data_IF_464632756953
#
_entry.id   IF_464632756953
#
_cell.length_a   1.000
_cell.length_b   1.000
_cell.length_c   1.000
_cell.angle_alpha   90.00
_cell.angle_beta   90.00
_cell.angle_gamma   90.00
#
_symmetry.space_group_name_H-M   'P 1'
#
loop_
_entity.id
_entity.type
_entity.pdbx_description
1 polymer ?
2 non-polymer ?
3 non-polymer ?
4 non-polymer ?
5 non-polymer ?
6 water ?
#
# COMPACT_ATOMS: atom_id res chain seq x y z
N UNK A 14 -3.91 24.49 -3.24
CA UNK A 14 -3.47 23.32 -2.48
C UNK A 14 -4.23 22.07 -2.88
N UNK A 15 -3.75 20.92 -2.42
CA UNK A 15 -4.37 19.64 -2.76
C UNK A 15 -5.80 19.57 -2.22
N UNK A 16 -6.70 19.08 -3.05
CA UNK A 16 -8.11 18.88 -2.67
C UNK A 16 -8.33 17.40 -2.42
N UNK A 17 -8.66 17.00 -1.19
CA UNK A 17 -8.82 15.57 -0.89
C UNK A 17 -9.99 14.97 -1.66
N UNK A 18 -9.78 13.83 -2.30
CA UNK A 18 -10.89 13.13 -2.97
C UNK A 18 -11.93 12.67 -1.96
N UNK A 19 -13.12 12.29 -2.40
CA UNK A 19 -14.13 11.78 -1.46
C UNK A 19 -13.67 10.47 -0.83
N UNK A 20 -14.24 10.17 0.34
CA UNK A 20 -13.86 8.97 1.08
C UNK A 20 -14.45 7.73 0.41
N UNK A 21 -13.63 6.67 0.35
CA UNK A 21 -14.10 5.38 -0.13
C UNK A 21 -14.98 4.74 0.95
N UNK A 22 -15.75 3.70 0.59
CA UNK A 22 -16.62 3.07 1.59
C UNK A 22 -15.83 2.38 2.69
N UNK A 23 -16.37 2.44 3.90
CA UNK A 23 -15.82 1.73 5.06
C UNK A 23 -16.90 0.78 5.56
N UNK A 24 -16.52 -0.48 5.76
CA UNK A 24 -17.44 -1.50 6.25
C UNK A 24 -16.98 -2.00 7.61
N UNK A 25 -17.95 -2.16 8.52
CA UNK A 25 -17.71 -2.69 9.86
C UNK A 25 -18.56 -3.94 10.02
N UNK A 26 -18.10 -5.07 9.51
CA UNK A 26 -18.94 -6.28 9.52
C UNK A 26 -19.14 -6.81 10.92
N UNK A 27 -20.32 -7.40 11.14
CA UNK A 27 -20.58 -8.10 12.39
C UNK A 27 -19.75 -9.38 12.46
N UNK A 28 -19.77 -10.01 13.63
CA UNK A 28 -19.07 -11.28 13.79
C UNK A 28 -19.61 -12.34 12.83
N UNK A 29 -20.92 -12.30 12.56
CA UNK A 29 -21.51 -13.23 11.61
C UNK A 29 -21.02 -12.94 10.19
N UNK A 30 -21.00 -11.66 9.80
CA UNK A 30 -20.54 -11.31 8.46
C UNK A 30 -19.03 -11.50 8.31
N UNK A 31 -18.29 -11.45 9.41
CA UNK A 31 -16.83 -11.57 9.39
C UNK A 31 -16.36 -13.02 9.25
N UNK A 32 -17.27 -13.98 9.21
CA UNK A 32 -16.88 -15.38 9.24
C UNK A 32 -16.30 -15.86 7.91
N UNK A 33 -16.59 -15.17 6.81
CA UNK A 33 -16.13 -15.60 5.49
C UNK A 33 -15.70 -14.39 4.68
N UNK A 34 -14.39 -14.21 4.45
CA UNK A 34 -13.94 -13.02 3.70
C UNK A 34 -14.46 -12.97 2.27
N UNK A 35 -14.34 -14.06 1.52
CA UNK A 35 -14.78 -14.05 0.13
C UNK A 35 -16.29 -13.85 0.03
N UNK A 36 -17.06 -14.45 0.95
CA UNK A 36 -18.49 -14.22 0.97
C UNK A 36 -18.82 -12.77 1.26
N UNK A 37 -18.12 -12.16 2.22
CA UNK A 37 -18.39 -10.78 2.58
C UNK A 37 -17.98 -9.83 1.46
N UNK A 38 -16.81 -10.06 0.85
CA UNK A 38 -16.36 -9.22 -0.27
C UNK A 38 -17.33 -9.36 -1.45
N UNK A 39 -17.87 -10.55 -1.66
CA UNK A 39 -18.84 -10.72 -2.73
C UNK A 39 -20.13 -9.98 -2.49
N UNK A 40 -20.50 -9.79 -1.22
CA UNK A 40 -21.75 -9.09 -0.91
C UNK A 40 -21.60 -7.58 -0.97
N UNK A 41 -20.44 -7.05 -0.54
CA UNK A 41 -20.20 -5.62 -0.64
C UNK A 41 -19.79 -5.20 -2.04
N UNK A 42 -19.60 -6.15 -2.95
CA UNK A 42 -19.11 -5.83 -4.29
C UNK A 42 -19.95 -4.81 -5.05
N UNK A 43 -21.30 -4.86 -5.04
CA UNK A 43 -22.06 -3.87 -5.82
C UNK A 43 -21.71 -2.42 -5.50
N UNK A 44 -21.28 -2.11 -4.28
CA UNK A 44 -20.86 -0.76 -3.94
C UNK A 44 -19.36 -0.58 -4.12
N UNK A 45 -18.56 -1.50 -3.58
CA UNK A 45 -17.12 -1.30 -3.52
C UNK A 45 -16.47 -1.32 -4.90
N UNK A 46 -17.00 -2.12 -5.83
CA UNK A 46 -16.45 -2.15 -7.18
C UNK A 46 -16.72 -0.86 -7.93
N UNK A 47 -17.67 -0.05 -7.47
CA UNK A 47 -17.92 1.26 -8.05
C UNK A 47 -16.98 2.33 -7.49
N UNK A 48 -16.19 2.01 -6.47
CA UNK A 48 -15.19 2.92 -5.93
C UNK A 48 -13.77 2.39 -6.06
N UNK A 49 -13.59 1.18 -6.59
CA UNK A 49 -12.26 0.61 -6.73
C UNK A 49 -11.65 0.03 -5.48
N UNK A 50 -11.62 0.79 -4.39
CA UNK A 50 -11.09 0.34 -3.12
C UNK A 50 -12.16 0.52 -2.05
N UNK A 51 -11.99 -0.22 -0.95
CA UNK A 51 -12.86 -0.07 0.22
C UNK A 51 -12.07 -0.49 1.45
N UNK A 52 -12.55 -0.03 2.61
CA UNK A 52 -11.91 -0.31 3.88
C UNK A 52 -12.83 -1.20 4.72
N UNK A 53 -12.24 -2.15 5.42
CA UNK A 53 -12.98 -3.12 6.23
C UNK A 53 -12.38 -3.14 7.63
N UNK A 54 -13.18 -2.73 8.61
CA UNK A 54 -12.75 -2.74 10.01
C UNK A 54 -13.24 -4.02 10.66
N UNK A 55 -12.34 -4.89 11.13
CA UNK A 55 -12.77 -6.10 11.82
C UNK A 55 -13.46 -5.77 13.13
N UNK A 56 -14.17 -6.72 13.73
CA UNK A 56 -14.74 -6.48 15.06
C UNK A 56 -13.66 -6.11 16.05
N UNK A 57 -14.06 -5.35 17.08
CA UNK A 57 -13.08 -4.73 17.99
C UNK A 57 -12.21 -5.77 18.67
N UNK A 58 -12.78 -6.92 19.03
CA UNK A 58 -12.03 -7.94 19.75
C UNK A 58 -11.13 -8.78 18.84
N UNK A 59 -11.22 -8.60 17.52
CA UNK A 59 -10.36 -9.33 16.58
C UNK A 59 -9.04 -8.59 16.48
N UNK A 60 -8.02 -9.08 17.19
CA UNK A 60 -6.71 -8.43 17.23
C UNK A 60 -5.64 -9.50 17.11
N UNK A 61 -5.06 -9.69 15.93
CA UNK A 61 -4.01 -10.69 15.76
C UNK A 61 -2.70 -10.21 16.33
N UNK A 62 -1.92 -11.10 16.95
CA UNK A 62 -0.59 -10.72 17.41
C UNK A 62 0.37 -10.56 16.23
N UNK A 63 1.40 -9.74 16.45
CA UNK A 63 2.43 -9.56 15.44
C UNK A 63 3.45 -10.69 15.58
N UNK A 64 3.59 -11.50 14.53
CA UNK A 64 4.34 -12.74 14.59
C UNK A 64 5.62 -12.72 13.77
N UNK A 65 6.07 -11.55 13.32
CA UNK A 65 7.34 -11.48 12.61
C UNK A 65 8.50 -11.69 13.58
N UNK A 66 9.56 -12.32 13.09
CA UNK A 66 10.78 -12.47 13.89
C UNK A 66 11.47 -11.12 13.96
N UNK A 67 11.21 -10.39 15.03
CA UNK A 67 11.65 -9.00 15.12
C UNK A 67 13.15 -8.91 15.40
N UNK A 68 13.72 -9.91 16.08
CA UNK A 68 15.13 -9.85 16.46
C UNK A 68 16.03 -9.81 15.22
N UNK A 69 15.76 -10.68 14.25
CA UNK A 69 16.60 -10.79 13.06
C UNK A 69 16.05 -10.03 11.86
N UNK A 70 14.96 -9.28 12.03
CA UNK A 70 14.36 -8.55 10.91
C UNK A 70 15.30 -7.43 10.47
N UNK A 71 15.98 -7.64 9.34
CA UNK A 71 16.89 -6.64 8.80
C UNK A 71 16.64 -6.50 7.30
N UNK A 72 16.77 -5.28 6.79
CA UNK A 72 16.45 -5.02 5.39
C UNK A 72 17.12 -3.74 4.95
N UNK A 73 17.36 -3.65 3.64
CA UNK A 73 17.85 -2.43 3.01
C UNK A 73 16.71 -1.80 2.21
N UNK A 74 16.10 -0.73 2.68
CA UNK A 74 14.96 -0.15 1.98
C UNK A 74 15.40 0.54 0.69
N UNK A 75 14.42 0.74 -0.19
CA UNK A 75 14.68 1.45 -1.44
C UNK A 75 14.59 2.95 -1.22
N UNK A 76 15.38 3.69 -1.97
CA UNK A 76 15.43 5.14 -1.87
C UNK A 76 14.40 5.73 -2.82
N UNK A 77 13.60 6.68 -2.31
CA UNK A 77 12.52 7.29 -3.08
C UNK A 77 12.72 8.80 -3.10
N UNK A 78 13.04 9.34 -4.28
CA UNK A 78 13.08 10.78 -4.48
C UNK A 78 11.69 11.22 -4.95
N UNK A 79 11.03 12.05 -4.13
CA UNK A 79 9.62 12.34 -4.36
C UNK A 79 9.39 13.05 -5.70
N UNK A 80 10.31 13.93 -6.09
CA UNK A 80 10.14 14.74 -7.29
C UNK A 80 10.96 14.23 -8.47
N UNK A 81 11.22 12.92 -8.53
CA UNK A 81 12.12 12.39 -9.56
C UNK A 81 11.54 12.58 -10.95
N UNK A 82 10.22 12.45 -11.10
CA UNK A 82 9.60 12.66 -12.40
C UNK A 82 9.63 14.12 -12.80
N UNK A 83 9.27 15.01 -11.88
CA UNK A 83 9.26 16.44 -12.19
C UNK A 83 10.65 16.96 -12.51
N UNK A 84 11.69 16.32 -11.94
CA UNK A 84 13.06 16.76 -12.15
C UNK A 84 13.62 16.38 -13.51
N UNK A 85 12.90 15.59 -14.31
CA UNK A 85 13.37 15.19 -15.63
C UNK A 85 13.49 16.40 -16.55
N UNK A 89 19.76 19.53 -18.23
CA UNK A 89 20.98 19.59 -17.44
C UNK A 89 20.98 18.50 -16.37
N UNK A 90 21.72 17.42 -16.62
CA UNK A 90 21.79 16.33 -15.64
C UNK A 90 22.60 16.75 -14.41
N UNK A 91 22.13 16.33 -13.25
CA UNK A 91 22.81 16.66 -12.00
C UNK A 91 24.18 16.00 -11.95
N UNK A 92 25.12 16.65 -11.28
CA UNK A 92 26.48 16.14 -11.16
C UNK A 92 26.47 14.83 -10.39
N UNK A 93 27.03 13.79 -11.01
CA UNK A 93 27.13 12.46 -10.40
C UNK A 93 25.74 11.90 -10.05
N UNK A 94 24.83 11.95 -11.01
CA UNK A 94 23.51 11.39 -10.79
C UNK A 94 23.58 9.87 -10.72
N UNK A 95 22.75 9.29 -9.85
CA UNK A 95 22.80 7.88 -9.56
C UNK A 95 23.44 7.53 -8.22
N UNK A 96 24.09 8.50 -7.57
CA UNK A 96 24.72 8.30 -6.28
C UNK A 96 24.23 9.35 -5.27
N UNK A 97 22.96 9.74 -5.35
CA UNK A 97 22.45 10.84 -4.56
C UNK A 97 22.21 10.47 -3.10
N UNK A 98 22.35 9.20 -2.73
CA UNK A 98 22.00 8.76 -1.38
C UNK A 98 22.90 7.60 -0.97
N UNK A 99 23.45 7.68 0.24
CA UNK A 99 24.19 6.56 0.80
C UNK A 99 23.23 5.44 1.18
N UNK A 100 23.70 4.21 1.01
CA UNK A 100 22.88 3.02 1.23
C UNK A 100 22.99 2.60 2.68
N UNK A 101 21.85 2.31 3.32
CA UNK A 101 21.82 1.99 4.74
C UNK A 101 20.91 0.79 4.98
N UNK A 102 21.38 -0.14 5.81
CA UNK A 102 20.59 -1.27 6.26
C UNK A 102 20.00 -0.97 7.63
N UNK A 103 18.79 -1.45 7.88
CA UNK A 103 18.08 -1.17 9.13
C UNK A 103 17.57 -2.46 9.75
N UNK A 104 17.32 -2.39 11.06
CA UNK A 104 16.40 -3.28 11.73
C UNK A 104 15.04 -2.60 11.81
N UNK A 105 14.04 -3.33 12.31
CA UNK A 105 12.73 -2.72 12.51
C UNK A 105 12.81 -1.56 13.50
N UNK A 106 13.65 -1.71 14.53
CA UNK A 106 13.79 -0.66 15.53
C UNK A 106 14.53 0.56 14.97
N UNK A 107 15.67 0.33 14.31
CA UNK A 107 16.47 1.44 13.81
C UNK A 107 15.78 2.16 12.67
N UNK A 108 14.99 1.45 11.86
CA UNK A 108 14.21 2.12 10.82
C UNK A 108 13.13 3.00 11.42
N UNK A 109 12.47 2.52 12.48
CA UNK A 109 11.44 3.31 13.12
C UNK A 109 11.99 4.54 13.81
N UNK A 110 13.18 4.41 14.41
CA UNK A 110 13.84 5.57 15.01
C UNK A 110 14.21 6.59 13.94
N UNK A 111 14.69 6.13 12.79
CA UNK A 111 14.93 7.04 11.68
C UNK A 111 13.63 7.64 11.16
N UNK A 112 12.57 6.83 11.11
CA UNK A 112 11.32 7.29 10.54
C UNK A 112 10.69 8.40 11.39
N UNK A 113 10.66 8.19 12.70
CA UNK A 113 10.06 9.21 13.58
C UNK A 113 10.91 10.47 13.63
N UNK A 114 12.24 10.31 13.62
CA UNK A 114 13.11 11.48 13.63
C UNK A 114 12.91 12.33 12.37
N UNK A 115 12.74 11.69 11.22
CA UNK A 115 12.52 12.45 9.99
C UNK A 115 11.21 13.23 10.05
N UNK A 116 10.12 12.56 10.43
CA UNK A 116 8.81 13.22 10.42
C UNK A 116 8.74 14.33 11.47
N UNK A 117 9.26 14.07 12.68
CA UNK A 117 9.22 15.07 13.73
C UNK A 117 10.13 16.25 13.40
N UNK A 118 11.27 16.01 12.75
CA UNK A 118 12.11 17.11 12.32
C UNK A 118 11.46 17.90 11.19
N UNK A 119 10.77 17.20 10.26
CA UNK A 119 10.22 17.88 9.10
C UNK A 119 9.08 18.81 9.50
N UNK A 120 8.15 18.34 10.33
CA UNK A 120 7.00 19.12 10.73
C UNK A 120 7.18 19.88 12.04
N UNK A 121 8.31 19.66 12.73
CA UNK A 121 8.62 20.37 13.97
C UNK A 121 7.55 20.14 15.04
N UNK A 122 7.10 18.89 15.16
CA UNK A 122 6.10 18.51 16.16
C UNK A 122 6.14 17.00 16.31
N UNK A 123 5.58 16.46 17.40
CA UNK A 123 5.52 15.00 17.55
C UNK A 123 4.77 14.36 16.39
N UNK A 124 5.19 13.14 16.06
CA UNK A 124 4.72 12.50 14.83
C UNK A 124 3.20 12.29 14.85
N UNK A 125 2.64 11.95 16.01
CA UNK A 125 1.22 11.71 16.10
C UNK A 125 0.40 12.98 16.15
N UNK A 126 1.05 14.14 16.28
CA UNK A 126 0.35 15.43 16.30
C UNK A 126 0.24 16.06 14.91
N UNK A 127 0.85 15.45 13.90
CA UNK A 127 0.77 15.99 12.54
C UNK A 127 -0.54 15.50 11.91
N UNK A 128 -1.42 16.42 11.50
CA UNK A 128 -2.69 15.99 10.90
C UNK A 128 -2.46 15.22 9.61
N UNK A 129 -3.30 14.20 9.40
CA UNK A 129 -3.21 13.42 8.17
C UNK A 129 -3.43 14.29 6.94
N UNK A 130 -4.27 15.32 7.05
CA UNK A 130 -4.49 16.22 5.93
C UNK A 130 -3.25 17.03 5.60
N UNK A 131 -2.41 17.32 6.61
CA UNK A 131 -1.21 18.12 6.36
C UNK A 131 -0.14 17.30 5.65
N UNK A 132 0.10 16.07 6.10
CA UNK A 132 1.04 15.19 5.42
C UNK A 132 0.60 14.95 3.98
N UNK A 133 -0.71 14.83 3.76
CA UNK A 133 -1.22 14.63 2.41
C UNK A 133 -0.95 15.83 1.52
N UNK A 134 -1.26 17.03 2.02
CA UNK A 134 -1.03 18.24 1.25
C UNK A 134 0.47 18.45 0.99
N UNK A 135 1.30 18.17 1.99
CA UNK A 135 2.74 18.34 1.82
C UNK A 135 3.31 17.31 0.86
N UNK A 136 2.80 16.08 0.89
CA UNK A 136 3.32 15.03 0.01
C UNK A 136 3.18 15.42 -1.45
N UNK A 137 1.98 15.88 -1.85
CA UNK A 137 1.74 16.21 -3.25
C UNK A 137 2.40 17.51 -3.65
N UNK A 138 2.66 18.41 -2.69
CA UNK A 138 3.44 19.60 -3.01
C UNK A 138 4.89 19.24 -3.30
N UNK A 139 5.46 18.35 -2.48
CA UNK A 139 6.85 17.92 -2.67
C UNK A 139 7.02 17.12 -3.96
N UNK A 140 5.99 16.36 -4.35
CA UNK A 140 6.11 15.51 -5.55
C UNK A 140 6.30 16.37 -6.79
N UNK A 141 5.67 17.54 -6.84
CA UNK A 141 5.75 18.43 -8.00
C UNK A 141 6.72 19.58 -7.81
N UNK A 142 7.48 19.59 -6.71
CA UNK A 142 8.35 20.73 -6.39
C UNK A 142 9.74 20.51 -6.96
N UNK A 143 10.23 21.49 -7.70
CA UNK A 143 11.59 21.46 -8.21
C UNK A 143 12.55 22.16 -7.24
N UNK A 144 12.07 23.12 -6.47
CA UNK A 144 12.90 23.89 -5.56
C UNK A 144 13.21 23.16 -4.26
N UNK A 145 12.74 21.92 -4.09
CA UNK A 145 12.93 21.19 -2.84
C UNK A 145 13.03 19.71 -3.16
N UNK A 146 14.15 19.09 -2.75
CA UNK A 146 14.43 17.68 -3.05
C UNK A 146 14.32 16.89 -1.75
N UNK A 147 13.15 16.28 -1.52
CA UNK A 147 12.92 15.44 -0.35
C UNK A 147 13.12 13.99 -0.74
N UNK A 148 13.88 13.26 0.08
CA UNK A 148 14.24 11.87 -0.19
C UNK A 148 13.91 11.03 1.04
N UNK A 149 13.15 9.95 0.85
CA UNK A 149 12.76 9.06 1.92
C UNK A 149 13.14 7.63 1.52
N UNK A 150 12.88 6.69 2.42
CA UNK A 150 13.20 5.29 2.21
C UNK A 150 11.97 4.44 2.51
N UNK A 151 11.86 3.31 1.80
CA UNK A 151 10.69 2.45 1.90
C UNK A 151 11.14 0.99 1.94
N UNK A 152 10.80 0.30 3.01
CA UNK A 152 11.04 -1.14 3.10
C UNK A 152 9.97 -1.91 2.38
N UNK A 153 10.02 -1.89 1.06
CA UNK A 153 8.93 -2.37 0.22
C UNK A 153 9.24 -3.73 -0.39
N UNK A 154 8.19 -4.49 -0.68
CA UNK A 154 8.28 -5.77 -1.36
C UNK A 154 9.19 -6.75 -0.61
N UNK A 155 9.10 -6.74 0.72
CA UNK A 155 9.79 -7.72 1.53
C UNK A 155 8.95 -8.98 1.58
N UNK A 156 9.51 -10.09 1.11
CA UNK A 156 8.78 -11.35 1.08
C UNK A 156 8.53 -11.86 2.49
N UNK A 157 7.30 -12.29 2.76
CA UNK A 157 6.98 -12.90 4.04
C UNK A 157 7.72 -14.21 4.28
N UNK A 158 8.36 -14.77 3.25
CA UNK A 158 9.19 -15.95 3.42
C UNK A 158 10.56 -15.63 4.01
N UNK A 159 10.91 -14.35 4.13
CA UNK A 159 12.23 -13.98 4.66
C UNK A 159 12.24 -14.05 6.18
N UNK A 160 11.38 -13.26 6.83
CA UNK A 160 11.33 -13.21 8.29
C UNK A 160 9.98 -13.64 8.85
N UNK A 161 9.14 -14.26 8.03
CA UNK A 161 7.82 -14.67 8.47
C UNK A 161 6.76 -13.62 8.19
N UNK A 162 5.51 -14.08 8.16
CA UNK A 162 4.40 -13.16 7.99
C UNK A 162 4.15 -12.38 9.27
N UNK A 163 3.45 -11.25 9.12
CA UNK A 163 2.97 -10.53 10.29
C UNK A 163 1.91 -11.27 11.06
N UNK A 164 1.17 -12.16 10.40
CA UNK A 164 0.20 -13.07 10.96
C UNK A 164 0.87 -14.35 11.45
N UNK A 165 0.37 -14.93 12.53
CA UNK A 165 0.86 -16.26 12.93
C UNK A 165 0.43 -17.31 11.92
N UNK A 166 1.34 -18.23 11.62
CA UNK A 166 1.08 -19.30 10.67
C UNK A 166 1.51 -20.61 11.30
N UNK A 167 0.74 -21.68 11.02
CA UNK A 167 1.06 -23.01 11.53
C UNK A 167 1.96 -23.71 10.52
N UNK A 168 3.24 -23.33 10.56
CA UNK A 168 4.25 -23.94 9.71
C UNK A 168 5.37 -24.60 10.50
N UNK A 169 5.31 -24.57 11.82
CA UNK A 169 6.33 -25.17 12.66
C UNK A 169 7.57 -24.34 12.88
N UNK A 170 7.64 -23.14 12.32
CA UNK A 170 8.83 -22.31 12.42
C UNK A 170 8.77 -21.30 13.57
N UNK A 171 7.61 -21.15 14.22
CA UNK A 171 7.49 -20.20 15.31
C UNK A 171 6.37 -20.67 16.24
N UNK A 172 6.52 -20.35 17.52
CA UNK A 172 5.55 -20.78 18.52
C UNK A 172 4.24 -20.02 18.39
N UNK A 173 3.14 -20.73 18.59
CA UNK A 173 1.80 -20.16 18.52
C UNK A 173 1.10 -20.42 19.85
N UNK A 174 0.74 -19.35 20.55
CA UNK A 174 -0.02 -19.48 21.78
C UNK A 174 -1.45 -19.92 21.47
N UNK A 175 -2.12 -20.57 22.42
CA UNK A 175 -3.50 -21.03 22.16
C UNK A 175 -4.45 -19.93 21.77
N UNK A 176 -4.37 -18.77 22.44
CA UNK A 176 -5.23 -17.65 22.08
C UNK A 176 -4.87 -17.05 20.73
N UNK A 177 -3.73 -17.43 20.15
CA UNK A 177 -3.32 -16.97 18.83
C UNK A 177 -3.66 -17.95 17.72
N UNK A 178 -4.06 -19.18 18.07
CA UNK A 178 -4.35 -20.18 17.04
C UNK A 178 -5.52 -19.77 16.15
N UNK A 179 -6.51 -19.07 16.71
CA UNK A 179 -7.64 -18.63 15.92
C UNK A 179 -7.21 -17.69 14.79
N UNK A 180 -6.15 -16.92 15.01
CA UNK A 180 -5.67 -16.00 13.98
C UNK A 180 -4.84 -16.72 12.93
N UNK A 181 -4.14 -17.80 13.31
CA UNK A 181 -3.42 -18.59 12.32
C UNK A 181 -4.37 -19.35 11.40
N UNK A 182 -5.60 -19.62 11.86
CA UNK A 182 -6.59 -20.34 11.08
C UNK A 182 -7.66 -19.42 10.49
N UNK A 183 -7.60 -18.12 10.79
CA UNK A 183 -8.63 -17.20 10.33
C UNK A 183 -8.58 -17.04 8.81
N UNK A 184 -9.75 -16.93 8.20
CA UNK A 184 -9.83 -16.66 6.78
C UNK A 184 -9.30 -15.29 6.40
N UNK A 185 -9.25 -14.36 7.34
CA UNK A 185 -8.70 -13.02 7.11
C UNK A 185 -7.19 -12.98 7.29
N UNK A 186 -6.59 -14.02 7.84
CA UNK A 186 -5.14 -14.19 7.75
C UNK A 186 -4.76 -14.24 6.28
N UNK A 187 -3.94 -13.28 5.84
CA UNK A 187 -3.62 -13.17 4.43
C UNK A 187 -2.91 -14.41 3.88
N UNK A 188 -2.27 -15.20 4.76
CA UNK A 188 -1.67 -16.45 4.31
C UNK A 188 -2.72 -17.51 4.00
N UNK A 189 -3.99 -17.27 4.33
CA UNK A 189 -5.07 -18.21 4.08
C UNK A 189 -6.00 -17.78 2.96
N UNK A 190 -5.70 -16.67 2.28
CA UNK A 190 -6.50 -16.27 1.14
C UNK A 190 -6.17 -17.16 -0.06
N UNK A 191 -7.18 -17.47 -0.89
CA UNK A 191 -6.91 -18.30 -2.08
C UNK A 191 -6.15 -17.51 -3.13
N UNK A 192 -5.10 -18.12 -3.68
CA UNK A 192 -4.20 -17.45 -4.60
C UNK A 192 -4.03 -18.19 -5.92
N UNK A 193 -4.64 -19.36 -6.08
CA UNK A 193 -4.45 -20.16 -7.29
C UNK A 193 -5.56 -19.84 -8.29
N UNK A 194 -5.16 -19.30 -9.44
CA UNK A 194 -6.11 -19.01 -10.50
C UNK A 194 -6.37 -20.26 -11.33
N UNK A 195 -7.64 -20.47 -11.69
CA UNK A 195 -8.03 -21.64 -12.46
C UNK A 195 -7.61 -21.47 -13.92
N UNK A 196 -7.09 -22.55 -14.50
CA UNK A 196 -6.67 -22.56 -15.89
C UNK A 196 -6.41 -23.99 -16.31
N UNK A 197 -6.38 -24.21 -17.63
CA UNK A 197 -5.99 -25.52 -18.14
C UNK A 197 -4.51 -25.77 -17.89
N UNK A 198 -3.69 -24.71 -17.94
CA UNK A 198 -2.27 -24.86 -17.67
C UNK A 198 -2.03 -25.35 -16.25
N UNK A 199 -2.88 -24.93 -15.30
CA UNK A 199 -2.74 -25.40 -13.93
C UNK A 199 -2.97 -26.91 -13.80
N UNK A 200 -3.65 -27.52 -14.76
CA UNK A 200 -3.82 -28.96 -14.79
C UNK A 200 -2.72 -29.67 -15.57
N UNK A 201 -2.10 -28.98 -16.53
CA UNK A 201 -1.01 -29.57 -17.29
C UNK A 201 0.33 -29.36 -16.59
N UNK A 202 0.49 -28.25 -15.87
CA UNK A 202 1.73 -27.99 -15.15
C UNK A 202 1.73 -28.65 -13.78
N UNK A 209 2.44 -18.28 -4.31
CA UNK A 209 2.42 -16.87 -3.98
C UNK A 209 2.20 -16.66 -2.48
N UNK A 210 2.99 -15.76 -1.89
CA UNK A 210 2.92 -15.48 -0.46
C UNK A 210 2.78 -13.97 -0.28
N UNK A 211 2.29 -13.52 0.88
CA UNK A 211 2.14 -12.08 1.09
C UNK A 211 3.47 -11.35 1.10
N UNK A 212 3.42 -10.06 0.77
CA UNK A 212 4.57 -9.18 0.81
C UNK A 212 4.41 -8.17 1.94
N UNK A 213 5.54 -7.72 2.47
CA UNK A 213 5.56 -6.82 3.62
C UNK A 213 6.03 -5.44 3.20
N UNK A 214 5.57 -4.42 3.92
CA UNK A 214 5.90 -3.03 3.62
C UNK A 214 6.16 -2.29 4.93
N UNK A 215 7.40 -1.90 5.16
CA UNK A 215 7.79 -1.10 6.31
C UNK A 215 7.88 0.35 5.82
N UNK A 216 6.93 1.18 6.24
CA UNK A 216 6.82 2.51 5.73
C UNK A 216 7.32 3.59 6.68
N UNK A 217 7.62 4.75 6.10
CA UNK A 217 7.90 5.96 6.84
C UNK A 217 7.11 7.09 6.20
N UNK A 218 7.19 8.28 6.79
CA UNK A 218 6.49 9.43 6.26
C UNK A 218 6.96 9.72 4.84
N UNK A 219 6.00 9.89 3.93
CA UNK A 219 6.16 10.22 2.51
C UNK A 219 6.60 9.05 1.64
N UNK A 220 6.90 7.89 2.21
CA UNK A 220 7.12 6.71 1.38
C UNK A 220 5.82 6.33 0.68
N UNK A 221 5.93 5.94 -0.59
CA UNK A 221 4.75 5.89 -1.42
C UNK A 221 4.82 4.75 -2.43
N UNK A 222 3.66 4.44 -3.01
CA UNK A 222 3.53 3.55 -4.14
C UNK A 222 2.62 4.21 -5.17
N UNK A 223 3.02 4.17 -6.43
CA UNK A 223 2.34 4.92 -7.49
C UNK A 223 1.23 4.09 -8.12
N UNK A 224 0.54 4.70 -9.08
CA UNK A 224 -0.65 4.10 -9.68
C UNK A 224 -0.30 2.80 -10.39
N UNK A 225 -1.10 1.77 -10.13
CA UNK A 225 -0.87 0.46 -10.72
C UNK A 225 -2.13 -0.38 -10.55
N UNK A 226 -2.23 -1.44 -11.35
CA UNK A 226 -3.18 -2.52 -11.15
C UNK A 226 -2.39 -3.80 -10.96
N UNK A 227 -3.06 -4.81 -10.41
CA UNK A 227 -2.39 -6.06 -10.11
C UNK A 227 -2.26 -6.91 -11.37
N UNK A 228 -1.29 -7.83 -11.34
CA UNK A 228 -1.14 -8.80 -12.41
C UNK A 228 -2.42 -9.62 -12.55
N UNK A 229 -2.80 -9.90 -13.80
CA UNK A 229 -4.03 -10.62 -14.13
C UNK A 229 -5.28 -9.89 -13.65
N UNK A 230 -5.18 -8.57 -13.42
CA UNK A 230 -6.29 -7.78 -12.90
C UNK A 230 -6.83 -8.35 -11.59
N UNK A 231 -5.94 -8.87 -10.76
CA UNK A 231 -6.35 -9.62 -9.58
C UNK A 231 -6.85 -8.69 -8.48
N UNK A 232 -7.70 -9.25 -7.62
CA UNK A 232 -7.98 -8.62 -6.33
C UNK A 232 -6.68 -8.50 -5.53
N UNK A 233 -6.71 -7.62 -4.55
CA UNK A 233 -5.66 -7.58 -3.53
C UNK A 233 -6.30 -7.19 -2.20
N UNK A 234 -5.75 -7.74 -1.12
CA UNK A 234 -6.17 -7.41 0.22
C UNK A 234 -4.94 -6.97 1.00
N UNK A 235 -5.11 -5.93 1.81
CA UNK A 235 -3.99 -5.26 2.47
C UNK A 235 -4.34 -5.03 3.93
N UNK A 236 -3.42 -5.41 4.82
CA UNK A 236 -3.64 -5.28 6.26
C UNK A 236 -2.50 -4.47 6.88
N UNK A 237 -2.87 -3.46 7.66
CA UNK A 237 -1.89 -2.66 8.40
C UNK A 237 -1.76 -3.25 9.80
N UNK A 238 -0.64 -3.91 10.06
CA UNK A 238 -0.44 -4.56 11.35
C UNK A 238 -0.35 -3.55 12.49
N UNK A 239 0.48 -2.51 12.31
CA UNK A 239 0.62 -1.48 13.32
C UNK A 239 1.21 -0.23 12.68
N UNK A 240 1.19 0.86 13.45
CA UNK A 240 1.84 2.09 13.05
C UNK A 240 0.85 3.17 12.64
N UNK A 241 1.41 4.23 12.06
CA UNK A 241 0.65 5.37 11.61
C UNK A 241 -0.08 5.03 10.30
N UNK A 242 -1.14 5.77 9.97
CA UNK A 242 -2.01 5.35 8.86
C UNK A 242 -1.29 5.29 7.52
N UNK A 243 -1.88 4.50 6.62
CA UNK A 243 -1.48 4.44 5.22
C UNK A 243 -2.59 5.07 4.40
N UNK A 244 -2.27 6.13 3.67
CA UNK A 244 -3.25 6.88 2.89
C UNK A 244 -3.38 6.27 1.50
N UNK A 245 -4.61 5.98 1.10
CA UNK A 245 -4.89 5.30 -0.16
C UNK A 245 -5.64 6.22 -1.12
N UNK A 246 -5.46 5.96 -2.41
CA UNK A 246 -6.30 6.51 -3.46
C UNK A 246 -6.67 5.39 -4.42
N UNK A 247 -7.93 5.36 -4.84
CA UNK A 247 -8.42 4.28 -5.68
C UNK A 247 -9.30 4.81 -6.78
N UNK A 248 -9.32 4.06 -7.89
CA UNK A 248 -10.12 4.41 -9.05
C UNK A 248 -10.92 3.18 -9.47
N UNK A 249 -12.24 3.30 -9.66
CA UNK A 249 -13.03 2.13 -10.05
C UNK A 249 -12.60 1.60 -11.41
N UNK A 250 -12.87 0.31 -11.63
CA UNK A 250 -12.37 -0.36 -12.83
C UNK A 250 -13.00 0.18 -14.10
N UNK A 251 -14.24 0.69 -14.02
CA UNK A 251 -14.90 1.21 -15.21
C UNK A 251 -14.24 2.48 -15.73
N UNK A 252 -13.38 3.11 -14.93
CA UNK A 252 -12.63 4.30 -15.35
C UNK A 252 -11.17 4.00 -15.60
N UNK A 253 -10.81 2.71 -15.72
CA UNK A 253 -9.41 2.35 -15.93
C UNK A 253 -8.87 2.90 -17.24
N UNK A 254 -9.67 2.81 -18.31
CA UNK A 254 -9.22 3.33 -19.60
C UNK A 254 -9.07 4.84 -19.59
N UNK A 255 -9.92 5.55 -18.83
CA UNK A 255 -9.81 7.00 -18.76
C UNK A 255 -8.56 7.42 -18.02
N UNK A 256 -8.18 6.70 -16.96
CA UNK A 256 -6.93 6.99 -16.27
C UNK A 256 -5.73 6.75 -17.18
N UNK A 257 -5.74 5.64 -17.92
CA UNK A 257 -4.63 5.34 -18.83
C UNK A 257 -4.55 6.36 -19.95
N UNK A 258 -5.69 6.92 -20.37
CA UNK A 258 -5.66 7.97 -21.37
C UNK A 258 -5.06 9.26 -20.81
N UNK A 259 -5.42 9.61 -19.57
CA UNK A 259 -4.82 10.78 -18.94
C UNK A 259 -3.32 10.59 -18.76
N UNK A 260 -2.91 9.37 -18.41
CA UNK A 260 -1.48 9.07 -18.33
C UNK A 260 -0.81 9.28 -19.68
N UNK A 261 -1.37 8.71 -20.74
CA UNK A 261 -0.79 8.86 -22.07
C UNK A 261 -0.68 10.32 -22.47
N UNK A 262 -1.63 11.15 -22.03
CA UNK A 262 -1.63 12.56 -22.41
C UNK A 262 -0.63 13.39 -21.60
N UNK A 263 -0.51 13.11 -20.31
CA UNK A 263 0.23 14.00 -19.41
C UNK A 263 1.47 13.40 -18.78
N UNK A 264 1.62 12.07 -18.73
CA UNK A 264 2.83 11.48 -18.19
C UNK A 264 4.02 11.80 -19.09
N UNK A 265 5.23 11.75 -18.54
CA UNK A 265 6.42 12.10 -19.34
C UNK A 265 6.50 11.34 -20.65
N UNK A 266 6.64 12.09 -21.75
CA UNK A 266 6.65 11.49 -23.09
C UNK A 266 7.82 10.54 -23.28
N UNK A 267 8.88 10.67 -22.47
CA UNK A 267 10.01 9.76 -22.59
C UNK A 267 9.62 8.34 -22.19
N UNK A 268 8.61 8.19 -21.34
CA UNK A 268 8.12 6.89 -20.90
C UNK A 268 6.82 6.50 -21.59
N UNK A 269 6.39 7.25 -22.60
CA UNK A 269 5.06 7.04 -23.18
C UNK A 269 4.94 5.68 -23.86
N UNK A 270 5.99 5.22 -24.52
CA UNK A 270 5.95 3.98 -25.27
C UNK A 270 6.26 2.75 -24.41
N UNK A 271 6.41 2.92 -23.10
CA UNK A 271 6.78 1.79 -22.24
C UNK A 271 5.58 0.89 -21.98
N UNK A 272 5.81 -0.42 -21.84
CA UNK A 272 4.72 -1.31 -21.44
C UNK A 272 4.16 -0.92 -20.08
N UNK A 273 2.90 -1.29 -19.86
CA UNK A 273 2.23 -0.92 -18.61
C UNK A 273 2.97 -1.44 -17.39
N UNK A 274 3.49 -2.68 -17.48
CA UNK A 274 4.18 -3.27 -16.33
C UNK A 274 5.41 -2.46 -15.94
N UNK A 275 6.12 -1.91 -16.92
CA UNK A 275 7.27 -1.07 -16.62
C UNK A 275 6.84 0.37 -16.31
N UNK A 276 5.87 0.88 -17.05
CA UNK A 276 5.34 2.22 -16.77
C UNK A 276 4.83 2.32 -15.34
N UNK A 277 4.13 1.28 -14.87
CA UNK A 277 3.57 1.29 -13.52
C UNK A 277 4.61 1.46 -12.42
N UNK A 278 5.89 1.26 -12.72
CA UNK A 278 6.90 1.42 -11.69
C UNK A 278 7.12 2.89 -11.31
N UNK A 279 6.81 3.82 -12.21
CA UNK A 279 7.21 5.21 -12.00
C UNK A 279 6.07 6.19 -12.27
N UNK A 280 4.84 5.68 -12.42
CA UNK A 280 3.71 6.52 -12.81
C UNK A 280 3.07 7.16 -11.57
N UNK A 281 3.68 8.24 -11.10
CA UNK A 281 3.08 9.05 -10.05
C UNK A 281 2.28 10.17 -10.70
N UNK A 282 1.10 10.43 -10.17
CA UNK A 282 0.25 11.50 -10.69
C UNK A 282 -0.66 11.99 -9.59
N UNK A 283 -0.72 13.31 -9.43
CA UNK A 283 -1.60 13.92 -8.43
C UNK A 283 -3.05 13.51 -8.69
N UNK A 284 -3.76 13.04 -7.67
CA UNK A 284 -5.17 12.65 -7.90
C UNK A 284 -6.04 13.78 -8.40
N UNK A 285 -5.70 15.03 -8.08
CA UNK A 285 -6.49 16.15 -8.57
C UNK A 285 -6.39 16.28 -10.09
N UNK A 286 -5.25 15.90 -10.68
CA UNK A 286 -5.11 15.94 -12.12
C UNK A 286 -6.06 14.94 -12.78
N UNK A 287 -6.16 13.74 -12.22
CA UNK A 287 -7.11 12.76 -12.74
C UNK A 287 -8.54 13.23 -12.55
N UNK A 288 -8.86 13.78 -11.38
CA UNK A 288 -10.21 14.27 -11.12
C UNK A 288 -10.58 15.41 -12.07
N UNK A 289 -9.63 16.30 -12.36
CA UNK A 289 -9.88 17.38 -13.30
C UNK A 289 -10.13 16.88 -14.72
N UNK A 290 -9.70 15.65 -15.02
CA UNK A 290 -9.92 15.04 -16.33
C UNK A 290 -11.05 14.01 -16.32
N UNK A 291 -11.95 14.09 -15.34
CA UNK A 291 -13.12 13.23 -15.29
C UNK A 291 -12.92 11.87 -14.65
N UNK A 292 -11.75 11.58 -14.11
CA UNK A 292 -11.50 10.30 -13.46
C UNK A 292 -12.01 10.33 -12.03
N UNK A 293 -12.94 9.44 -11.65
CA UNK A 293 -13.36 9.39 -10.25
C UNK A 293 -12.27 8.78 -9.38
N UNK A 294 -11.99 9.44 -8.25
CA UNK A 294 -10.96 9.00 -7.33
C UNK A 294 -11.53 9.03 -5.92
N UNK A 295 -11.25 7.99 -5.14
CA UNK A 295 -11.66 7.90 -3.75
C UNK A 295 -10.43 7.70 -2.87
N UNK A 296 -10.48 8.24 -1.66
CA UNK A 296 -9.37 8.18 -0.72
C UNK A 296 -9.81 7.49 0.57
N UNK A 297 -8.81 7.13 1.38
CA UNK A 297 -9.06 6.65 2.74
C UNK A 297 -7.75 6.67 3.52
N UNK A 298 -7.87 6.79 4.83
CA UNK A 298 -6.75 6.63 5.76
C UNK A 298 -6.89 5.25 6.39
N UNK A 299 -6.07 4.30 5.96
CA UNK A 299 -6.09 2.97 6.53
C UNK A 299 -5.31 2.99 7.84
N UNK A 300 -6.02 2.79 8.95
CA UNK A 300 -5.40 2.81 10.27
C UNK A 300 -4.99 1.40 10.68
N UNK A 301 -4.25 1.33 11.79
CA UNK A 301 -3.73 0.06 12.27
C UNK A 301 -4.87 -0.89 12.61
N UNK A 302 -4.77 -2.12 12.12
CA UNK A 302 -5.79 -3.13 12.34
C UNK A 302 -6.92 -3.12 11.33
N UNK A 303 -6.80 -2.36 10.24
CA UNK A 303 -7.85 -2.24 9.25
C UNK A 303 -7.40 -2.84 7.92
N UNK A 304 -8.37 -3.38 7.18
CA UNK A 304 -8.13 -3.97 5.86
C UNK A 304 -8.49 -2.98 4.76
N UNK A 305 -7.78 -3.08 3.65
CA UNK A 305 -8.14 -2.40 2.41
C UNK A 305 -8.18 -3.43 1.29
N UNK A 306 -9.28 -3.47 0.55
CA UNK A 306 -9.48 -4.39 -0.56
C UNK A 306 -9.52 -3.60 -1.85
N UNK A 307 -8.73 -4.02 -2.83
CA UNK A 307 -8.75 -3.45 -4.17
C UNK A 307 -9.39 -4.45 -5.12
N UNK A 308 -10.32 -3.98 -5.93
CA UNK A 308 -11.11 -4.83 -6.81
C UNK A 308 -10.42 -4.96 -8.17
N UNK A 309 -10.85 -5.92 -9.00
CA UNK A 309 -10.15 -6.17 -10.26
C UNK A 309 -10.01 -4.93 -11.12
N UNK A 310 -8.79 -4.68 -11.58
CA UNK A 310 -8.46 -3.58 -12.48
C UNK A 310 -8.78 -2.22 -11.85
N UNK A 311 -8.72 -2.14 -10.53
CA UNK A 311 -8.90 -0.88 -9.83
C UNK A 311 -7.52 -0.27 -9.58
N UNK A 312 -7.19 0.77 -10.34
CA UNK A 312 -5.93 1.47 -10.12
C UNK A 312 -5.90 2.08 -8.73
N UNK A 313 -4.77 1.92 -8.05
CA UNK A 313 -4.63 2.47 -6.71
C UNK A 313 -3.20 2.96 -6.48
N UNK A 314 -3.09 3.92 -5.58
CA UNK A 314 -1.81 4.50 -5.21
C UNK A 314 -1.93 5.04 -3.79
N UNK A 315 -0.80 5.44 -3.21
CA UNK A 315 -0.87 5.98 -1.87
C UNK A 315 0.50 6.28 -1.31
N UNK A 316 0.48 6.68 -0.04
CA UNK A 316 1.70 7.01 0.71
C UNK A 316 1.44 6.71 2.18
N UNK A 317 2.52 6.69 2.96
CA UNK A 317 2.46 6.38 4.37
C UNK A 317 2.55 7.65 5.21
N UNK A 318 1.70 7.74 6.24
CA UNK A 318 1.72 8.89 7.14
C UNK A 318 2.94 8.86 8.06
N UNK A 319 3.47 7.68 8.33
CA UNK A 319 4.62 7.58 9.22
C UNK A 319 5.07 6.14 9.33
N UNK A 320 5.79 5.87 10.42
CA UNK A 320 6.29 4.52 10.68
C UNK A 320 5.14 3.54 10.85
N UNK A 321 5.07 2.56 9.95
CA UNK A 321 4.03 1.54 10.02
C UNK A 321 4.53 0.25 9.39
N UNK A 322 3.66 -0.76 9.38
CA UNK A 322 3.99 -2.10 8.90
C UNK A 322 2.75 -2.69 8.25
N UNK A 323 2.84 -3.01 6.96
CA UNK A 323 1.69 -3.51 6.22
C UNK A 323 2.03 -4.84 5.57
N UNK A 324 0.97 -5.60 5.25
CA UNK A 324 1.09 -6.90 4.59
C UNK A 324 0.02 -6.98 3.50
N UNK A 325 0.40 -7.48 2.33
CA UNK A 325 -0.47 -7.47 1.18
C UNK A 325 -0.29 -8.74 0.36
N UNK A 326 -1.38 -9.16 -0.29
CA UNK A 326 -1.34 -10.33 -1.16
C UNK A 326 -2.47 -10.20 -2.17
N UNK A 327 -2.25 -10.74 -3.37
CA UNK A 327 -3.30 -10.87 -4.37
C UNK A 327 -4.06 -12.17 -4.14
N UNK A 328 -5.37 -12.14 -4.35
CA UNK A 328 -6.18 -13.33 -4.14
C UNK A 328 -7.16 -13.50 -5.30
N UNK A 329 -7.62 -14.73 -5.48
CA UNK A 329 -8.54 -15.10 -6.54
C UNK A 329 -9.91 -15.42 -5.94
N UNK A 330 -10.95 -15.21 -6.74
CA UNK A 330 -12.31 -15.53 -6.32
C UNK A 330 -12.86 -16.67 -7.14
X LIG B 1 3.38 -1.70 -4.34
X LIG B 1 4.79 0.16 -6.85
X LIG B 1 6.02 2.27 -6.53
X LIG B 1 6.05 0.51 -4.85
X LIG B 1 4.68 -3.96 -6.16
X LIG B 1 4.29 -4.58 -7.46
X LIG B 1 3.89 -6.03 -7.32
X LIG B 1 2.44 -5.82 -9.38
X LIG B 1 3.09 -3.79 -8.05
X LIG B 1 1.92 -0.40 -0.21
X LIG B 1 1.18 -0.95 -1.40
X LIG B 1 -0.22 -1.15 -1.36
X LIG B 1 -0.86 -1.66 -2.47
X LIG B 1 1.13 -1.81 -3.70
X LIG B 1 1.86 -1.29 -2.62
X LIG B 1 4.74 -1.77 -5.11
X LIG B 1 5.20 -0.33 -5.61
X LIG B 1 5.19 1.44 -7.32
X LIG B 1 6.46 1.80 -5.28
X LIG B 1 3.53 -6.60 -8.70
X LIG B 1 2.70 -4.34 -9.43
X LIG B 1 2.09 -2.07 -4.78
X LIG B 1 1.23 -6.05 -8.72
X LIG B 1 2.26 -6.32 -10.65
X LIG B 1 -0.23 -1.99 -3.64
X LIG B 1 3.22 -1.24 -3.02
X LIG B 1 3.11 0.06 -0.34
X LIG B 1 4.53 -2.54 -6.29
X LIG B 1 1.38 -0.40 0.90
X LIG B 1 6.62 -0.04 -3.26
X LIG C 1 -1.36 -3.08 -5.27
X LIG D 1 3.91 13.96 -11.20
X LIG D 1 5.27 14.25 -11.28
X LIG D 1 3.21 15.23 -10.70
X LIG D 1 4.02 16.34 -10.75
X LIG D 1 1.97 15.38 -11.60
X LIG D 1 0.91 14.83 -10.89
X LIG E 1 -2.43 -6.56 -15.60
X LIG E 1 -1.51 -5.52 -15.57
X LIG E 1 -1.91 -7.56 -16.65
X LIG E 1 -1.56 -8.78 -16.09
X LIG E 1 -3.07 -7.69 -17.67
X LIG E 1 -2.79 -8.81 -18.45
X LIG F 1 -0.65 3.54 -15.74
X LIG F 1 0.67 3.48 -15.19
X LIG F 1 -0.59 3.35 -17.25
X LIG F 1 0.09 2.12 -17.55
X LIG G 1 8.84 8.45 -5.26
X LIG G 1 7.85 8.63 -6.28
X LIG G 1 10.11 7.89 -5.87
X LIG G 1 9.84 6.58 -6.42
#
# INVERSE_FOLDING_TARGET
HNMAGVGPGGYAAEFVPPPECPVFEPSWEEFTDPLSFIGRIRPLAEKTGICKIRPPKDWQPPFACEVKSFRFTPRVQRLNELEAMTRVRPREAFGFEQAVREYTLQSFGEMADNFKSDYFNMPVHMVPTELVEKEFWRLVSSIEEDVIVEYGADISSKDFGSGFPVKDGRRKILPEEEEYALSGWNLNNMPVLEQSVLAHINVDISGMKVPWLYVGMCFSSFCWHIEDHWSYSINYLHWGEPKTWYGVPSHAAEQLEEVMRELAPELFESQPDLLHQLVTIMNPNVLMEHGVPVYRTNQCAGEFVVTFPRAYHSGFNQGYNFAEAVNFCT
DKV C10 C13 C15 C17 C20 C21 C22 C24 C28 C02 C03 C04 C05 C07 C08 C11 C12 C14 C16 C23 C27 C29 F25 F26 N06 N09 O01 O19 O30 CL1
MN MN
GOL C1 O1 C2 O2 C3 O3
GOL C1 O1 C2 O2 C3 O3
EDO C1 O1 C2 O2
EDO C1 O1 C2 O2
#
